data_IF_744109733192
#
_entry.id   IF_744109733192
#
_cell.length_a   1.000
_cell.length_b   1.000
_cell.length_c   1.000
_cell.angle_alpha   90.00
_cell.angle_beta   90.00
_cell.angle_gamma   90.00
#
_symmetry.space_group_name_H-M   'P 1'
#
loop_
_entity.id
_entity.type
_entity.pdbx_description
1 polymer ?
#
# COMPACT_ATOMS: atom_id res chain seq x y z
N UNK A 1 2.57 -58.51 14.08
CA UNK A 1 1.29 -57.86 14.58
C UNK A 1 1.33 -56.70 15.68
N UNK A 2 1.69 -55.60 15.41
CA UNK A 2 1.26 -54.47 15.92
C UNK A 2 0.70 -53.47 15.49
N UNK A 3 -1.23 -52.99 15.37
CA UNK A 3 -1.24 -52.12 14.73
C UNK A 3 -1.26 -50.94 15.29
N UNK A 4 -0.83 -50.29 14.50
CA UNK A 4 -1.25 -48.31 14.53
C UNK A 4 -0.99 -47.73 13.36
N UNK A 5 -2.01 -47.34 12.49
CA UNK A 5 -2.60 -46.66 11.67
C UNK A 5 -2.57 -45.29 12.09
N UNK A 6 -1.79 -44.25 12.13
CA UNK A 6 -2.29 -42.88 11.97
C UNK A 6 -1.45 -42.27 11.54
N UNK A 7 -1.65 -41.80 10.33
CA UNK A 7 -1.29 -40.35 9.15
C UNK A 7 -0.59 -39.41 10.42
N UNK A 8 0.34 -39.13 10.23
CA UNK A 8 0.95 -37.51 10.92
C UNK A 8 0.82 -36.91 9.43
N UNK A 9 -0.23 -36.17 9.15
CA UNK A 9 -0.27 -34.94 8.41
C UNK A 9 0.54 -34.20 8.86
N UNK A 10 2.02 -33.76 7.84
CA UNK A 10 2.44 -32.98 7.71
C UNK A 10 1.78 -31.29 7.57
N UNK A 11 1.80 -30.32 8.00
CA UNK A 11 1.46 -28.96 7.61
C UNK A 11 2.81 -29.01 7.11
N UNK A 12 2.54 -28.42 5.77
CA UNK A 12 4.07 -27.52 5.07
C UNK A 12 3.15 -26.10 5.60
N UNK A 13 3.67 -25.53 5.77
CA UNK A 13 5.07 -23.99 5.53
C UNK A 13 3.29 -22.80 5.87
N UNK A 14 2.70 -22.50 7.06
CA UNK A 14 2.16 -21.35 6.99
C UNK A 14 2.91 -20.55 8.14
N UNK A 15 4.32 -20.25 7.84
CA UNK A 15 5.15 -19.73 8.45
C UNK A 15 5.41 -17.88 7.68
N UNK A 16 4.69 -17.30 7.32
CA UNK A 16 5.12 -16.03 7.48
C UNK A 16 4.51 -15.50 8.61
N UNK A 17 5.27 -14.80 9.65
CA UNK A 17 5.16 -14.41 10.69
C UNK A 17 5.95 -13.24 10.38
N UNK A 18 5.40 -12.31 9.50
CA UNK A 18 6.28 -10.87 9.70
C UNK A 18 5.23 -9.67 11.00
N UNK A 19 5.80 -9.82 11.49
CA UNK A 19 4.85 -8.76 13.18
C UNK A 19 6.05 -7.76 12.98
N UNK A 20 5.34 -6.48 13.00
CA UNK A 20 4.74 -5.74 14.45
C UNK A 20 3.30 -4.99 14.25
N UNK A 21 2.35 -4.88 15.02
CA UNK A 21 1.31 -3.86 14.70
C UNK A 21 1.55 -2.89 14.84
N UNK A 22 1.84 -2.22 13.67
CA UNK A 22 1.46 -0.65 13.50
C UNK A 22 0.65 0.00 14.44
N UNK A 23 0.63 0.64 15.13
CA UNK A 23 -0.75 1.40 16.06
C UNK A 23 -1.34 1.91 15.48
N UNK A 24 -2.57 1.53 16.00
CA UNK A 24 -4.20 1.97 15.82
C UNK A 24 -4.21 3.57 15.83
N UNK A 25 -4.28 4.25 14.80
CA UNK A 25 -4.80 6.01 14.86
C UNK A 25 -5.75 5.96 13.80
N UNK A 26 -7.18 5.80 14.64
CA UNK A 26 -8.45 5.40 14.23
C UNK A 26 -8.99 7.07 14.13
N UNK A 27 -9.04 7.27 12.65
CA UNK A 27 -9.60 8.16 11.49
C UNK A 27 -9.66 8.06 10.17
N UNK A 28 -8.15 7.95 9.79
CA UNK A 28 -7.91 7.47 8.41
C UNK A 28 -8.05 6.61 8.06
N UNK A 29 -8.71 5.86 6.32
CA UNK A 29 -8.13 4.60 5.93
C UNK A 29 -6.90 4.55 6.06
N UNK A 30 -6.60 3.47 6.34
CA UNK A 30 -4.99 2.87 6.01
C UNK A 30 -4.48 3.00 4.37
N UNK A 31 -3.19 3.07 4.01
CA UNK A 31 -3.03 3.16 3.25
C UNK A 31 -2.95 2.01 2.29
N UNK A 32 -3.19 1.15 2.66
CA UNK A 32 -3.49 -0.71 2.35
C UNK A 32 -4.79 -0.74 1.74
N UNK A 33 -6.13 -0.17 2.60
CA UNK A 33 -7.34 -0.02 3.01
C UNK A 33 -7.87 0.67 1.37
N UNK A 34 -7.23 1.73 1.55
CA UNK A 34 -7.51 3.39 0.55
C UNK A 34 -6.93 2.45 -1.23
N UNK A 35 -6.08 1.89 -1.26
CA UNK A 35 -5.73 1.01 -2.52
C UNK A 35 -6.79 0.18 -2.52
N UNK A 36 -6.97 -0.85 -2.24
CA UNK A 36 -7.72 -1.93 -2.06
C UNK A 36 -8.83 -1.09 -2.61
N UNK A 37 -10.04 -0.37 -2.21
CA UNK A 37 -10.76 0.66 -2.40
C UNK A 37 -10.66 1.39 -3.70
N UNK A 38 -9.94 1.66 -4.16
CA UNK A 38 -9.18 2.47 -5.44
C UNK A 38 -9.65 1.09 -6.31
N UNK A 39 -8.79 0.04 -6.46
CA UNK A 39 -8.92 -1.04 -7.29
C UNK A 39 -10.31 -1.68 -7.62
N UNK A 40 -11.10 -1.86 -6.23
CA UNK A 40 -12.44 -2.07 -6.71
C UNK A 40 -13.09 -0.97 -7.57
N UNK A 41 -12.89 0.50 -7.30
CA UNK A 41 -13.35 1.65 -7.66
C UNK A 41 -13.20 1.06 -9.07
N UNK A 42 -12.00 1.21 -9.68
CA UNK A 42 -12.09 1.20 -11.24
C UNK A 42 -12.45 0.03 -11.63
N UNK A 43 -12.55 -1.14 -11.11
CA UNK A 43 -12.79 -2.36 -11.25
C UNK A 43 -14.28 -2.21 -11.92
N UNK A 44 -14.77 -1.56 -10.67
CA UNK A 44 -16.35 -1.27 -10.84
C UNK A 44 -17.08 -0.64 -12.19
N UNK A 45 -15.65 0.60 -12.51
CA UNK A 45 -16.41 1.68 -13.25
C UNK A 45 -15.50 0.87 -15.00
N UNK A 46 -14.85 -0.22 -14.80
CA UNK A 46 -14.08 -0.90 -16.39
C UNK A 46 -15.31 -1.84 -16.65
N UNK A 47 -16.34 -2.40 -15.63
CA UNK A 47 -17.37 -2.97 -15.86
C UNK A 47 -18.36 -2.54 -16.64
N UNK A 48 -18.67 -1.20 -16.46
CA UNK A 48 -19.59 -0.52 -17.23
C UNK A 48 -20.99 -0.37 -16.82
N UNK A 49 -21.68 -1.03 -16.01
CA UNK A 49 -22.55 -1.59 -15.42
C UNK A 49 -23.52 -0.13 -14.78
N UNK A 50 -22.82 0.52 -14.45
CA UNK A 50 -23.15 2.11 -14.06
C UNK A 50 -23.88 3.03 -14.79
N UNK A 51 -24.86 3.78 -14.33
CA UNK A 51 -25.52 5.01 -14.17
C UNK A 51 -24.56 5.94 -14.33
N UNK A 52 -24.84 7.26 -15.38
CA UNK A 52 -23.53 8.48 -15.16
C UNK A 52 -23.34 8.79 -13.86
N UNK A 53 -24.77 9.33 -13.39
CA UNK A 53 -24.76 9.73 -11.69
C UNK A 53 -23.47 9.10 -10.94
N UNK A 54 -23.51 7.32 -11.01
CA UNK A 54 -23.30 6.78 -10.44
C UNK A 54 -21.85 6.85 -10.20
N UNK A 55 -21.33 6.57 -11.89
CA UNK A 55 -19.79 6.70 -12.35
C UNK A 55 -18.87 8.17 -12.28
N UNK A 56 -20.33 8.78 -12.17
CA UNK A 56 -19.01 10.38 -11.36
C UNK A 56 -19.14 10.00 -10.07
N UNK A 57 -19.83 9.45 -9.11
CA UNK A 57 -19.68 8.97 -7.95
C UNK A 57 -18.52 8.57 -7.48
N UNK A 58 -18.12 7.21 -8.65
CA UNK A 58 -17.14 6.93 -7.72
C UNK A 58 -15.72 7.29 -8.40
N UNK A 59 -15.97 8.28 -9.28
CA UNK A 59 -15.13 9.05 -10.32
C UNK A 59 -14.12 10.26 -8.93
N UNK A 60 -15.73 10.96 -7.92
CA UNK A 60 -14.91 11.63 -7.09
C UNK A 60 -14.16 11.19 -6.10
N UNK A 61 -14.81 9.58 -5.44
CA UNK A 61 -14.40 8.77 -4.69
C UNK A 61 -12.76 8.45 -4.98
N UNK A 62 -12.89 8.01 -6.04
CA UNK A 62 -11.37 7.70 -6.76
C UNK A 62 -10.62 8.91 -6.44
N UNK A 63 -10.45 9.71 -6.91
CA UNK A 63 -9.68 10.76 -6.58
C UNK A 63 -9.62 11.33 -5.04
N UNK A 64 -10.91 11.20 -4.44
CA UNK A 64 -10.46 11.22 -2.63
C UNK A 64 -9.26 10.18 -2.08
N UNK A 65 -9.63 8.85 -2.73
CA UNK A 65 -8.53 8.11 -2.48
C UNK A 65 -7.26 8.22 -2.67
N UNK A 66 -6.67 8.79 -4.02
CA UNK A 66 -5.84 8.92 -4.64
C UNK A 66 -4.95 9.86 -3.94
N UNK A 67 -5.70 10.89 -3.39
CA UNK A 67 -5.65 12.29 -2.64
C UNK A 67 -4.66 11.58 -1.00
N UNK A 68 -5.25 10.36 -0.49
CA UNK A 68 -5.23 10.31 0.51
C UNK A 68 -3.79 9.29 0.82
N UNK A 69 -3.63 8.05 -0.19
CA UNK A 69 -2.75 7.85 -0.55
C UNK A 69 -0.97 9.01 -0.80
N UNK A 70 -1.30 9.43 -1.66
CA UNK A 70 -0.23 10.43 -1.60
C UNK A 70 -0.10 11.29 -0.50
N UNK A 71 -0.95 11.38 0.61
CA UNK A 71 -0.63 12.21 1.98
C UNK A 71 -0.06 10.78 2.92
N UNK A 72 -0.18 9.87 2.69
CA UNK A 72 0.77 8.67 3.65
C UNK A 72 1.85 8.41 2.84
N UNK A 73 2.04 8.70 2.17
CA UNK A 73 3.73 8.78 1.06
C UNK A 73 4.23 9.79 1.73
N UNK A 74 3.72 11.12 1.67
CA UNK A 74 4.60 12.16 1.93
C UNK A 74 4.88 12.41 3.54
N UNK A 75 3.76 12.18 4.22
CA UNK A 75 3.79 11.72 5.97
C UNK A 75 5.08 10.34 5.93
N UNK A 76 4.89 9.66 5.17
CA UNK A 76 6.06 8.10 5.61
C UNK A 76 7.50 8.79 4.97
N UNK A 77 7.49 9.80 3.84
CA UNK A 77 8.87 10.56 3.69
C UNK A 77 9.58 11.87 4.74
N UNK A 78 8.90 12.11 5.22
CA UNK A 78 8.95 13.06 6.39
C UNK A 78 9.32 12.79 7.92
N UNK A 79 8.50 11.58 7.72
CA UNK A 79 9.18 10.48 9.26
C UNK A 79 10.90 10.08 8.59
N UNK A 80 10.92 9.36 7.18
CA UNK A 80 12.42 8.88 7.20
C UNK A 80 13.07 10.46 6.91
N UNK A 81 13.12 10.92 6.61
CA UNK A 81 14.02 12.05 6.66
C UNK A 81 14.40 12.84 8.14
N UNK A 82 13.31 13.08 8.81
CA UNK A 82 13.80 13.22 10.68
C UNK A 82 14.43 11.96 11.14
N UNK A 83 14.26 10.98 11.08
CA UNK A 83 14.97 9.92 11.33
C UNK A 83 16.47 10.28 10.76
N UNK A 84 16.69 10.40 9.73
CA UNK A 84 18.00 10.46 8.69
C UNK A 84 19.03 11.78 9.67
N UNK A 85 18.11 12.53 9.60
CA UNK A 85 18.78 13.88 10.62
C UNK A 85 19.04 13.66 11.65
N UNK A 86 18.04 12.53 12.11
CA UNK A 86 18.64 12.82 13.86
C UNK A 86 19.24 11.60 14.08
N UNK A 87 20.39 10.95 13.30
CA UNK A 87 21.00 10.12 13.17
C UNK A 87 22.83 10.59 12.41
N UNK A 88 23.32 10.94 13.67
CA UNK A 88 24.78 11.42 13.37
C UNK A 88 25.76 10.83 12.73
N UNK A 89 25.49 9.41 12.54
CA UNK A 89 26.12 8.71 11.25
C UNK A 89 26.35 8.65 9.90
N UNK A 90 24.65 9.36 9.36
CA UNK A 90 24.19 9.53 8.14
C UNK A 90 25.34 10.24 7.25
N UNK A 91 26.58 8.94 6.54
CA UNK A 91 27.13 9.93 5.64
C UNK A 91 26.33 9.91 4.12
N UNK A 92 24.93 9.63 3.80
CA UNK A 92 23.93 9.40 3.17
C UNK A 92 23.80 10.60 2.43
N UNK A 93 24.04 11.51 1.39
CA UNK A 93 23.59 12.10 0.11
C UNK A 93 22.18 11.58 0.19
N UNK A 94 20.80 12.28 -0.09
CA UNK A 94 19.98 12.09 -0.28
C UNK A 94 19.67 12.43 -1.84
N UNK A 95 20.10 11.61 -2.73
CA UNK A 95 19.12 12.34 -4.27
C UNK A 95 18.03 12.11 -4.05
N UNK A 96 17.21 13.26 -4.34
CA UNK A 96 15.60 13.21 -4.60
C UNK A 96 16.05 12.10 -5.82
N UNK A 97 14.62 11.51 -5.96
CA UNK A 97 14.20 10.46 -6.59
C UNK A 97 13.37 11.31 -7.84
N UNK A 98 14.00 12.26 -8.58
CA UNK A 98 13.88 12.97 -9.54
C UNK A 98 14.01 12.69 -10.77
N UNK A 99 12.86 11.63 -11.55
CA UNK A 99 12.93 11.14 -12.84
C UNK A 99 13.47 11.94 -13.64
N UNK A 100 14.35 11.88 -14.05
CA UNK A 100 15.54 11.96 -15.27
C UNK A 100 14.78 11.56 -16.67
N UNK A 101 13.22 12.00 -16.63
CA UNK A 101 12.91 11.85 -18.00
C UNK A 101 12.67 13.79 -18.60
N UNK A 102 13.53 14.00 -19.28
CA UNK A 102 13.56 14.91 -20.02
C UNK A 102 15.16 15.05 -21.15
N UNK A 103 15.11 13.71 -21.92
CA UNK A 103 15.54 14.62 -23.29
C UNK A 103 15.51 13.52 -24.35
N UNK A 104 13.96 13.92 -25.19
CA UNK A 104 13.76 13.41 -26.25
C UNK A 104 14.89 13.22 -27.16
N UNK A 105 14.94 12.17 -27.84
CA UNK A 105 16.00 11.62 -28.59
C UNK A 105 16.41 12.40 -29.59
N UNK A 106 17.56 11.78 -30.10
CA UNK A 106 18.19 11.84 -31.38
C UNK A 106 18.60 10.88 -32.31
#
# INVERSE_FOLDING_TARGET
>A
MCRWATVQRFPKESDVATKPPSKTDQAKPDFESAMKELEQLVDTLENGDLSLEQALTHFERGVSLTRICQQSLDAAQQKVDMLLDASPDSDGELVDFKDTDNNDGQ
#
